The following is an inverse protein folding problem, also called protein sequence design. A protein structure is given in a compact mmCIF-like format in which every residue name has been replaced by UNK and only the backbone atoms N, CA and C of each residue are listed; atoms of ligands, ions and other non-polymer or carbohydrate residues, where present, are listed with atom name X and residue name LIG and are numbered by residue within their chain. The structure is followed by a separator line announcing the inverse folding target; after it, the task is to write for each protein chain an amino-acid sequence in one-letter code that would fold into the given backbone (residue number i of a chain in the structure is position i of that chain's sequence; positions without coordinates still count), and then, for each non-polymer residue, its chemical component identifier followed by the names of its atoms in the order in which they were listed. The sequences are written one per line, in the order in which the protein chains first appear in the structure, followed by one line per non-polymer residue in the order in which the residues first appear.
data_IF_925764903404
#
_entry.id   IF_925764903404
#
_cell.length_a   1.000
_cell.length_b   1.000
_cell.length_c   1.000
_cell.angle_alpha   90.00
_cell.angle_beta   90.00
_cell.angle_gamma   90.00
#
_symmetry.space_group_name_H-M   'P 1'
#
loop_
_entity.id
_entity.type
_entity.pdbx_description
1 polymer ?
#
# COMPACT_ATOMS: atom_id res chain seq x y z
N UNK A 1 9.10 -9.17 -18.53
CA UNK A 1 8.73 -8.08 -19.57
C UNK A 1 8.93 -6.68 -19.43
N UNK A 2 10.26 -6.46 -20.45
CA UNK A 2 11.26 -5.69 -20.78
C UNK A 2 11.27 -4.81 -21.22
N UNK A 3 11.54 -3.22 -21.35
CA UNK A 3 12.03 -2.66 -22.11
C UNK A 3 11.11 -1.00 -22.80
N UNK A 4 11.28 0.15 -22.74
CA UNK A 4 10.32 1.24 -22.71
C UNK A 4 9.91 0.89 -24.00
N UNK A 5 8.15 0.74 -24.17
CA UNK A 5 7.20 0.46 -24.87
C UNK A 5 6.97 -0.39 -25.18
N UNK A 6 7.58 -1.59 -24.59
CA UNK A 6 6.89 -3.12 -24.71
C UNK A 6 5.85 -2.80 -24.05
N UNK A 7 4.61 -3.74 -24.50
CA UNK A 7 3.46 -4.08 -24.04
C UNK A 7 3.30 -5.33 -24.29
N UNK A 8 2.62 -6.02 -22.99
CA UNK A 8 1.69 -7.37 -22.86
C UNK A 8 0.46 -6.99 -22.43
N UNK A 9 -0.43 -7.39 -23.57
CA UNK A 9 -2.06 -7.79 -23.21
C UNK A 9 -2.04 -8.85 -22.84
N UNK A 10 -3.31 -9.16 -22.01
CA UNK A 10 -3.80 -10.02 -21.46
C UNK A 10 -5.15 -9.87 -21.05
N UNK A 11 -6.21 -10.00 -21.83
CA UNK A 11 -7.48 -10.04 -21.92
C UNK A 11 -8.50 -10.76 -20.70
N UNK A 12 -7.59 -11.54 -20.53
CA UNK A 12 -8.13 -12.25 -19.14
C UNK A 12 -7.30 -12.92 -17.87
N UNK A 13 -7.67 -13.68 -16.97
CA UNK A 13 -6.99 -13.72 -15.65
C UNK A 13 -5.43 -14.20 -16.07
N UNK A 14 -4.30 -13.10 -15.65
CA UNK A 14 -3.10 -13.56 -15.57
C UNK A 14 -2.92 -13.77 -14.69
N UNK A 15 -2.45 -14.97 -14.55
CA UNK A 15 -2.01 -16.36 -13.16
C UNK A 15 -0.62 -16.86 -12.73
N UNK A 16 -0.06 -16.02 -12.27
CA UNK A 16 1.71 -15.91 -11.93
C UNK A 16 1.90 -17.59 -10.77
N UNK A 17 2.52 -18.37 -11.02
CA UNK A 17 2.43 -19.89 -10.29
C UNK A 17 1.06 -20.08 -10.10
N UNK A 18 0.81 -21.11 -11.55
CA UNK A 18 -0.44 -21.77 -10.89
C UNK A 18 0.01 -23.30 -11.20
N UNK A 19 -0.64 -24.07 -9.89
CA UNK A 19 -0.19 -25.48 -10.01
C UNK A 19 0.92 -25.79 -10.00
N UNK A 20 1.64 -24.71 -9.74
CA UNK A 20 2.98 -24.67 -9.76
C UNK A 20 3.88 -23.62 -9.13
N UNK A 21 5.14 -23.53 -9.57
CA UNK A 21 6.11 -22.16 -9.87
C UNK A 21 5.89 -21.25 -11.02
N UNK A 22 6.17 -20.00 -10.75
CA UNK A 22 6.41 -19.10 -11.73
C UNK A 22 6.34 -17.48 -10.81
N UNK A 23 7.09 -16.70 -12.04
CA UNK A 23 7.67 -15.50 -11.63
C UNK A 23 7.62 -14.43 -12.84
N UNK A 24 7.10 -13.56 -12.44
CA UNK A 24 6.55 -12.17 -13.88
C UNK A 24 7.89 -11.42 -13.00
N UNK A 25 8.28 -10.94 -13.97
CA UNK A 25 9.15 -9.48 -13.66
C UNK A 25 8.57 -8.03 -15.01
N UNK A 26 8.41 -7.32 -14.80
CA UNK A 26 8.18 -6.36 -15.65
C UNK A 26 9.26 -4.86 -15.56
N UNK A 27 9.84 -4.34 -15.72
CA UNK A 27 11.00 -3.85 -15.51
C UNK A 27 11.34 -2.99 -16.93
N UNK A 28 12.29 -2.12 -16.91
CA UNK A 28 12.59 -1.24 -17.72
C UNK A 28 11.83 -0.40 -18.79
N UNK A 29 10.64 0.19 -17.97
CA UNK A 29 9.71 0.70 -18.80
C UNK A 29 9.08 -0.28 -19.07
N UNK A 30 8.55 -1.87 -19.04
CA UNK A 30 7.86 -2.58 -19.81
C UNK A 30 6.41 -2.84 -19.26
N UNK A 31 5.42 -2.21 -20.08
CA UNK A 31 3.59 -2.54 -19.78
C UNK A 31 3.29 -4.25 -19.76
N UNK A 32 2.33 -4.29 -18.88
CA UNK A 32 1.91 -5.49 -18.49
C UNK A 32 0.00 -4.92 -18.43
N UNK A 33 -0.77 -5.54 -19.21
CA UNK A 33 -1.90 -5.57 -19.07
C UNK A 33 -2.93 -6.64 -18.86
N UNK A 34 -3.92 -6.88 -17.88
CA UNK A 34 -4.87 -8.10 -17.31
C UNK A 34 -5.72 -7.24 -17.20
N UNK A 35 -7.23 -7.97 -17.56
CA UNK A 35 -8.16 -8.51 -16.82
C UNK A 35 -8.47 -8.69 -15.91
N UNK A 36 -8.04 -9.68 -15.01
CA UNK A 36 -7.84 -10.21 -13.63
C UNK A 36 -6.61 -9.99 -13.34
N UNK A 37 -5.42 -10.37 -12.06
CA UNK A 37 -4.32 -11.57 -11.69
C UNK A 37 -4.60 -11.96 -10.52
N UNK A 38 -3.88 -13.11 -10.69
CA UNK A 38 -3.56 -14.01 -9.54
C UNK A 38 -1.87 -14.22 -9.87
N UNK A 39 -0.81 -13.98 -8.13
CA UNK A 39 0.21 -14.20 -7.52
C UNK A 39 0.11 -15.71 -6.67
N UNK A 40 0.63 -16.70 -7.34
CA UNK A 40 -0.19 -18.27 -6.57
C UNK A 40 -1.22 -18.24 -6.21
N UNK A 41 -1.92 -19.57 -7.29
CA UNK A 41 -3.08 -20.16 -7.23
C UNK A 41 -2.90 -21.79 -7.17
N UNK A 42 -4.04 -22.35 -6.67
CA UNK A 42 -4.00 -23.87 -6.48
C UNK A 42 -2.84 -24.72 -5.95
N UNK A 43 -2.62 -24.48 -4.91
CA UNK A 43 -1.26 -25.07 -5.14
C UNK A 43 0.19 -24.35 -5.36
N UNK A 44 0.10 -23.39 -5.76
CA UNK A 44 1.20 -22.94 -6.25
C UNK A 44 2.10 -21.52 -5.23
N UNK A 45 3.13 -21.39 -6.22
CA UNK A 45 4.08 -20.53 -5.69
C UNK A 45 4.47 -19.63 -7.03
N UNK A 46 3.58 -18.22 -6.35
CA UNK A 46 4.20 -17.29 -7.36
C UNK A 46 4.85 -15.82 -6.82
N UNK A 47 5.77 -15.50 -7.75
CA UNK A 47 6.49 -14.34 -7.10
C UNK A 47 6.18 -13.52 -8.24
N UNK A 48 5.79 -11.76 -8.04
CA UNK A 48 5.95 -11.06 -9.10
C UNK A 48 6.76 -9.37 -8.80
N UNK A 49 7.73 -9.08 -9.87
CA UNK A 49 8.73 -7.93 -9.78
C UNK A 49 8.00 -6.41 -10.47
N UNK A 50 7.55 -5.54 -10.09
CA UNK A 50 7.54 -4.46 -11.09
C UNK A 50 8.63 -3.07 -10.78
N UNK A 51 9.34 -3.22 -11.24
CA UNK A 51 10.30 -2.11 -10.65
C UNK A 51 10.65 -1.42 -12.03
N UNK A 52 11.68 0.20 -11.53
CA UNK A 52 12.24 0.87 -11.92
C UNK A 52 11.12 1.88 -12.80
N UNK A 53 11.30 3.19 -13.16
CA UNK A 53 10.21 4.58 -13.70
C UNK A 53 10.05 4.04 -15.16
N UNK A 54 8.37 4.09 -15.12
CA UNK A 54 7.88 4.18 -16.35
C UNK A 54 7.40 2.50 -16.53
N UNK A 55 7.63 1.09 -15.87
CA UNK A 55 7.38 0.06 -15.08
C UNK A 55 5.99 -0.19 -14.71
N UNK A 56 4.99 -1.03 -15.73
CA UNK A 56 3.76 -0.67 -15.36
C UNK A 56 3.05 -2.10 -15.36
N UNK A 57 2.33 -2.68 -14.63
CA UNK A 57 1.06 -3.24 -14.01
C UNK A 57 0.11 -3.19 -14.29
N UNK A 58 -1.36 -2.90 -15.32
CA UNK A 58 -2.60 -2.63 -15.20
C UNK A 58 -3.56 -3.72 -15.23
N UNK A 59 -4.13 -3.70 -13.71
CA UNK A 59 -5.43 -4.59 -13.78
C UNK A 59 -6.28 -3.68 -13.52
N UNK A 60 -7.47 -4.68 -15.16
CA UNK A 60 -8.76 -4.07 -14.80
C UNK A 60 -9.64 -4.52 -13.49
N UNK A 61 -9.46 -5.41 -12.55
CA UNK A 61 -10.15 -6.13 -11.83
C UNK A 61 -9.52 -5.83 -10.56
N UNK A 62 -9.75 -7.12 -10.12
CA UNK A 62 -9.06 -7.86 -8.78
C UNK A 62 -7.26 -8.36 -9.07
N UNK A 63 -6.51 -8.06 -7.90
CA UNK A 63 -5.23 -8.81 -7.80
C UNK A 63 -5.06 -9.48 -6.57
N UNK A 64 -4.83 -10.67 -6.71
CA UNK A 64 -5.08 -11.65 -5.43
C UNK A 64 -3.63 -12.11 -5.13
N UNK A 65 -2.95 -11.94 -4.03
CA UNK A 65 -1.64 -12.39 -3.69
C UNK A 65 -1.89 -13.59 -2.82
N UNK A 66 -2.03 -14.63 -2.87
CA UNK A 66 -1.64 -15.98 -2.65
C UNK A 66 -3.13 -16.51 -2.46
N UNK A 67 -3.57 -16.81 -3.80
CA UNK A 67 -4.68 -17.31 -3.85
C UNK A 67 -5.11 -18.89 -3.82
N UNK A 68 -5.71 -19.26 -2.35
CA UNK A 68 -5.56 -20.59 -1.41
C UNK A 68 -7.00 -20.92 -2.10
N UNK A 69 -7.15 -21.88 -3.17
CA UNK A 69 -8.55 -22.10 -4.03
C UNK A 69 -8.31 -24.06 -3.71
N UNK A 70 -7.36 -24.59 -3.33
CA UNK A 70 -7.47 -25.80 -2.61
C UNK A 70 -6.10 -26.35 -2.43
N UNK A 71 -5.68 -25.97 -1.26
CA UNK A 71 -4.33 -25.99 -0.81
C UNK A 71 -3.69 -24.87 -0.46
N UNK A 72 -2.09 -25.37 -0.33
CA UNK A 72 -1.08 -23.71 -0.21
C UNK A 72 -0.98 -23.19 -1.38
N UNK A 73 -0.87 -21.69 -1.09
CA UNK A 73 -0.94 -20.85 -1.94
C UNK A 73 -0.07 -19.80 -1.62
N UNK A 74 1.36 -19.88 -1.94
CA UNK A 74 2.30 -18.55 -1.30
C UNK A 74 2.52 -17.77 -2.37
N UNK A 75 2.18 -16.26 -2.26
CA UNK A 75 2.36 -15.00 -3.11
C UNK A 75 2.84 -14.15 -2.64
N UNK A 76 3.72 -13.39 -3.57
CA UNK A 76 4.39 -12.44 -3.16
C UNK A 76 4.64 -11.44 -4.36
N UNK A 77 4.81 -10.34 -4.19
CA UNK A 77 4.38 -8.66 -4.70
C UNK A 77 5.59 -7.74 -4.40
N UNK A 78 6.52 -7.58 -5.43
CA UNK A 78 7.19 -6.78 -5.13
C UNK A 78 7.43 -5.33 -5.89
N UNK A 79 7.00 -4.49 -5.32
CA UNK A 79 6.73 -2.90 -6.37
C UNK A 79 8.16 -1.98 -6.01
N UNK A 80 9.13 -1.94 -6.46
CA UNK A 80 10.01 -1.05 -6.34
C UNK A 80 10.18 0.03 -7.62
N UNK A 81 11.43 1.10 -6.87
CA UNK A 81 11.98 2.23 -7.52
C UNK A 81 11.53 3.14 -8.83
N UNK A 82 10.06 3.51 -8.51
CA UNK A 82 9.44 4.05 -9.23
C UNK A 82 8.41 3.23 -10.24
N UNK A 83 8.21 1.59 -9.97
CA UNK A 83 7.04 0.76 -10.86
C UNK A 83 5.89 0.91 -10.26
N UNK A 84 4.79 0.57 -11.22
CA UNK A 84 3.57 1.05 -10.64
C UNK A 84 2.73 -0.04 -10.95
N UNK A 85 2.13 -0.40 -9.82
CA UNK A 85 0.46 -1.64 -10.37
C UNK A 85 -0.25 -0.79 -9.86
N UNK A 86 -1.47 -0.97 -10.87
CA UNK A 86 -3.03 -0.27 -10.83
C UNK A 86 -3.91 -1.60 -10.83
N UNK A 87 -4.67 -1.69 -9.50
CA UNK A 87 -5.41 -2.83 -9.56
C UNK A 87 -6.97 -1.69 -9.66
N UNK A 88 -7.74 -1.75 -10.56
CA UNK A 88 -8.89 -1.20 -10.84
C UNK A 88 -10.17 -1.86 -9.80
N UNK A 89 -10.07 -2.75 -9.44
CA UNK A 89 -10.43 -3.86 -8.29
C UNK A 89 -9.78 -3.46 -6.91
N UNK A 90 -10.29 -4.26 -6.17
CA UNK A 90 -9.75 -5.17 -5.06
C UNK A 90 -8.06 -5.55 -4.96
N UNK A 91 -7.52 -4.63 -3.84
CA UNK A 91 -6.07 -6.11 -3.82
C UNK A 91 -6.61 -7.11 -2.50
N UNK A 92 -6.62 -7.68 -3.18
CA UNK A 92 -6.41 -9.37 -1.85
C UNK A 92 -6.26 -10.14 -1.32
N UNK A 93 -5.11 -10.19 -0.26
CA UNK A 93 -4.01 -11.04 0.47
C UNK A 93 -4.69 -12.25 0.41
N UNK A 94 -3.94 -13.73 0.81
CA UNK A 94 -3.90 -14.84 1.39
C UNK A 94 -5.80 -15.08 1.80
N UNK A 95 -6.53 -15.57 0.80
CA UNK A 95 -7.67 -15.79 0.76
C UNK A 95 -8.27 -16.63 1.13
N UNK A 96 -7.39 -17.60 1.70
CA UNK A 96 -7.89 -18.50 2.73
C UNK A 96 -6.85 -19.02 3.81
N UNK A 97 -7.21 -20.15 4.76
CA UNK A 97 -6.47 -20.35 5.74
C UNK A 97 -5.09 -20.94 5.81
N UNK A 98 -4.58 -21.56 4.64
CA UNK A 98 -3.02 -22.28 4.55
C UNK A 98 -2.05 -21.41 3.10
N UNK A 99 -3.45 -20.43 2.90
CA UNK A 99 -2.27 -19.74 2.25
C UNK A 99 -1.83 -18.50 2.68
N UNK A 100 -0.78 -18.01 1.85
CA UNK A 100 0.46 -16.64 2.18
C UNK A 100 0.09 -15.80 0.67
N UNK A 101 0.06 -14.34 1.62
CA UNK A 101 -0.07 -13.33 0.52
C UNK A 101 1.24 -12.27 1.36
N UNK A 102 2.12 -12.06 0.67
CA UNK A 102 2.79 -10.65 0.98
C UNK A 102 3.00 -9.58 -0.15
N UNK A 103 3.16 -8.45 0.10
CA UNK A 103 3.17 -7.00 -0.69
C UNK A 103 3.75 -6.32 -0.11
N UNK A 104 5.22 -5.71 -0.96
CA UNK A 104 6.14 -5.03 -0.11
C UNK A 104 6.33 -4.10 -1.21
N UNK A 105 6.21 -2.70 -0.82
CA UNK A 105 6.05 -1.29 -1.51
C UNK A 105 7.13 -0.46 -0.71
N UNK A 106 8.51 -0.78 -1.91
CA UNK A 106 9.91 -0.35 -1.63
C UNK A 106 10.12 0.87 -2.63
N UNK A 107 11.02 2.31 -1.90
CA UNK A 107 11.50 3.01 -3.09
C UNK A 107 10.79 3.54 -4.13
N UNK A 108 9.96 4.03 -3.47
CA UNK A 108 8.49 5.11 -4.27
C UNK A 108 7.64 4.02 -5.45
N UNK A 109 8.15 2.61 -5.07
CA UNK A 109 7.02 1.84 -5.59
C UNK A 109 5.85 2.01 -5.20
N UNK A 110 4.67 1.99 -6.49
CA UNK A 110 3.13 2.76 -6.14
C UNK A 110 2.34 1.22 -6.20
N UNK A 111 1.32 1.40 -5.22
CA UNK A 111 0.02 0.27 -5.21
C UNK A 111 -0.71 1.41 -5.88
N UNK A 112 -1.68 1.38 -6.20
CA UNK A 112 -3.00 1.81 -6.60
C UNK A 112 -4.01 1.24 -6.73
N UNK A 113 -5.20 1.03 -5.78
CA UNK A 113 -6.02 0.20 -5.47
C UNK A 113 -7.13 0.58 -4.87
N UNK A 114 -8.68 -0.11 -4.97
CA UNK A 114 -9.76 0.49 -4.15
C UNK A 114 -9.24 0.28 -2.49
N UNK A 115 -8.91 -0.64 -2.17
CA UNK A 115 -8.60 -1.43 -0.91
C UNK A 115 -7.31 -2.35 -1.49
N UNK A 116 -7.25 -2.69 -0.08
CA UNK A 116 -6.36 -3.80 0.47
C UNK A 116 -6.87 -4.23 1.53
N UNK A 117 -7.20 -6.05 1.24
CA UNK A 117 -7.65 -6.74 2.25
C UNK A 117 -7.18 -7.67 2.63
N UNK A 118 -7.03 -8.72 3.68
CA UNK A 118 -6.28 -9.88 4.69
C UNK A 118 -7.35 -10.99 4.16
N UNK A 119 -7.27 -12.10 3.88
CA UNK A 119 -8.07 -13.06 4.13
C UNK A 119 -7.81 -14.07 5.39
N UNK A 120 -8.43 -15.29 5.38
CA UNK A 120 -8.34 -16.32 6.19
C UNK A 120 -6.40 -16.36 6.72
N UNK A 121 -6.06 -16.31 5.61
CA UNK A 121 -4.59 -16.98 5.78
C UNK A 121 -3.43 -15.43 6.66
N UNK A 122 -2.16 -15.74 5.90
CA UNK A 122 -1.44 -14.96 6.41
C UNK A 122 -1.00 -14.02 5.03
N UNK A 123 -1.70 -12.76 5.25
CA UNK A 123 -1.29 -11.29 4.28
C UNK A 123 -0.55 -10.10 5.08
N UNK A 124 0.31 -10.35 4.35
CA UNK A 124 1.46 -9.27 5.08
C UNK A 124 1.78 -7.64 3.98
N UNK A 125 1.58 -6.64 4.35
CA UNK A 125 2.04 -5.29 3.71
C UNK A 125 2.80 -4.51 4.39
N UNK A 126 3.99 -4.82 3.19
CA UNK A 126 5.14 -4.08 3.81
C UNK A 126 5.94 -2.67 3.30
N UNK A 127 5.93 -1.73 4.08
CA UNK A 127 6.04 -0.25 3.20
C UNK A 127 7.46 0.27 3.14
N UNK A 128 8.22 0.37 2.70
CA UNK A 128 9.44 0.93 3.05
C UNK A 128 10.36 1.73 1.84
N UNK A 129 9.63 2.91 2.03
CA UNK A 129 9.79 4.13 1.30
C UNK A 129 8.60 4.06 -0.21
N UNK A 130 7.25 2.75 -0.19
CA UNK A 130 6.50 3.07 -1.14
C UNK A 130 5.56 3.59 -0.87
N UNK A 131 4.42 3.83 -1.96
CA UNK A 131 3.78 4.54 -2.27
C UNK A 131 2.20 3.62 -2.21
N UNK A 132 1.27 3.85 -1.23
CA UNK A 132 -0.26 3.06 -0.71
C UNK A 132 -0.93 4.27 -1.55
N UNK A 133 -1.95 3.94 -3.16
CA UNK A 133 -2.53 5.37 -3.44
C UNK A 133 -4.15 4.87 -3.64
N UNK A 134 -4.81 5.54 -3.10
CA UNK A 134 -6.56 5.40 -2.98
C UNK A 134 -7.02 5.51 -4.78
N UNK A 135 -7.94 5.24 -5.11
CA UNK A 135 -8.71 5.21 -6.58
C UNK A 135 -9.59 5.40 -6.20
N UNK A 136 -10.66 5.27 -4.92
CA UNK A 136 -11.90 5.61 -4.44
C UNK A 136 -12.12 5.90 -3.37
N UNK A 137 -13.12 6.34 -3.11
CA UNK A 137 -13.41 6.72 -1.32
C UNK A 137 -13.46 5.40 -1.01
N UNK A 138 -13.11 4.89 0.45
CA UNK A 138 -13.21 3.69 1.06
C UNK A 138 -13.12 3.89 2.70
N UNK A 139 -14.14 3.36 3.37
CA UNK A 139 -13.79 3.82 4.90
C UNK A 139 -13.09 2.60 5.75
N UNK A 140 -12.86 1.29 4.89
CA UNK A 140 -11.59 0.67 5.62
C UNK A 140 -10.97 0.38 4.39
N UNK A 141 -9.86 0.79 4.07
CA UNK A 141 -8.49 0.98 3.31
C UNK A 141 -7.49 -0.01 3.04
N UNK A 142 -7.51 -0.73 4.56
CA UNK A 142 -6.79 -1.54 5.10
C UNK A 142 -7.43 -2.68 5.46
N UNK A 143 -7.97 -4.01 5.26
CA UNK A 143 -9.82 -4.23 5.70
C UNK A 143 -8.77 -5.54 6.20
N UNK A 144 -9.26 -5.90 7.40
CA UNK A 144 -8.91 -7.36 8.34
C UNK A 144 -7.58 -7.73 8.54
N UNK A 145 -6.51 -6.44 8.69
CA UNK A 145 -5.13 -7.06 8.99
C UNK A 145 -4.70 -7.33 10.54
N UNK A 146 -4.53 -7.83 11.46
CA UNK A 146 -3.87 -8.25 12.60
C UNK A 146 -3.24 -7.37 12.57
N UNK A 147 -2.46 -6.95 14.22
CA UNK A 147 -1.60 -6.26 14.52
C UNK A 147 -0.15 -6.80 14.08
N UNK A 148 0.90 -6.23 13.44
CA UNK A 148 1.72 -6.58 12.88
C UNK A 148 1.82 -7.01 11.02
N UNK A 149 0.80 -6.94 11.05
CA UNK A 149 0.65 -7.59 9.25
C UNK A 149 1.26 -6.46 8.46
N UNK A 150 0.53 -5.03 8.99
CA UNK A 150 1.15 -4.08 8.18
C UNK A 150 2.61 -3.37 8.87
N UNK A 151 3.62 -3.15 7.96
CA UNK A 151 4.66 -2.70 8.63
C UNK A 151 5.02 -1.47 8.26
N UNK A 152 5.83 -0.34 8.51
CA UNK A 152 6.39 0.90 7.93
C UNK A 152 7.68 0.66 8.26
N UNK A 153 8.38 0.12 7.42
CA UNK A 153 10.00 -0.09 7.55
C UNK A 153 10.03 1.75 7.66
N UNK A 154 11.85 1.06 7.86
CA UNK A 154 12.65 3.19 8.30
C UNK A 154 12.87 3.29 6.91
N UNK A 155 12.43 3.40 5.34
CA UNK A 155 12.68 4.32 4.39
C UNK A 155 10.89 4.76 4.82
N UNK A 156 9.71 4.56 5.35
CA UNK A 156 8.52 5.27 5.84
C UNK A 156 7.54 4.06 4.57
N UNK A 157 6.18 4.87 4.81
CA UNK A 157 5.02 4.91 3.95
C UNK A 157 4.76 5.99 3.44
N UNK A 158 4.17 6.48 2.35
CA UNK A 158 3.50 7.94 1.47
C UNK A 158 2.29 6.77 1.40
N UNK A 159 1.12 7.28 2.33
CA UNK A 159 -0.61 6.94 1.65
C UNK A 159 -0.66 8.31 1.02
N UNK A 160 -1.34 7.58 0.13
CA UNK A 160 -1.74 9.40 -1.52
C UNK A 160 -2.94 8.61 -1.71
N UNK A 161 -3.97 9.99 -0.94
CA UNK A 161 -5.36 9.59 -0.54
C UNK A 161 -5.79 10.06 -2.16
N UNK A 162 -4.66 10.44 -3.33
CA UNK A 162 -5.08 11.36 -4.64
C UNK A 162 -6.79 11.71 -4.51
N UNK A 163 -6.99 12.94 -3.91
CA UNK A 163 -8.43 13.28 -3.52
C UNK A 163 -9.72 12.64 -3.04
N UNK A 164 -9.15 11.25 -2.72
CA UNK A 164 -10.00 10.23 -2.34
C UNK A 164 -10.19 10.30 -0.50
N UNK A 165 -11.65 10.06 -0.19
CA UNK A 165 -11.75 9.92 1.39
C UNK A 165 -11.53 8.55 1.88
N UNK A 166 -10.55 7.96 2.62
CA UNK A 166 -9.91 7.03 2.96
C UNK A 166 -9.66 6.73 4.45
N UNK A 167 -10.27 5.80 5.14
CA UNK A 167 -9.95 5.01 6.35
C UNK A 167 -9.43 3.82 6.35
N UNK A 168 -8.24 4.00 7.73
CA UNK A 168 -7.70 2.62 8.14
C UNK A 168 -7.77 2.54 10.19
N UNK A 169 -8.54 1.22 9.73
CA UNK A 169 -9.10 0.67 11.10
C UNK A 169 -7.71 -0.18 11.50
N UNK A 170 -6.84 -0.67 11.24
CA UNK A 170 -5.76 -1.51 11.46
C UNK A 170 -4.73 -0.65 12.10
N UNK A 171 -4.06 -1.59 12.75
CA UNK A 171 -2.79 -0.71 13.59
C UNK A 171 -1.68 -0.63 12.42
N UNK A 172 -0.96 0.28 12.78
CA UNK A 172 0.79 0.50 11.64
C UNK A 172 1.54 0.58 12.82
N UNK A 173 2.72 -0.14 12.52
CA UNK A 173 3.52 -0.83 13.54
C UNK A 173 4.90 -0.33 12.58
N UNK A 174 5.96 -0.18 13.21
CA UNK A 174 7.61 -0.21 12.27
C UNK A 174 8.35 1.45 13.49
N UNK A 175 9.31 1.31 12.05
CA UNK A 175 10.15 2.41 12.88
C UNK A 175 10.18 3.49 11.73
N UNK A 176 9.54 3.42 10.62
CA UNK A 176 9.42 4.25 9.62
C UNK A 176 8.56 5.39 9.68
N UNK A 177 8.24 6.81 8.76
CA UNK A 177 7.57 7.50 9.37
C UNK A 177 6.25 7.24 8.26
N UNK A 178 5.02 7.91 8.62
CA UNK A 178 3.87 8.04 7.68
C UNK A 178 3.88 9.21 7.00
N UNK A 179 3.68 9.66 6.02
CA UNK A 179 3.23 10.43 5.00
C UNK A 179 2.09 10.63 4.25
N UNK A 180 1.67 11.41 4.75
CA UNK A 180 0.29 11.35 4.03
C UNK A 180 0.09 12.51 2.95
N UNK A 181 -0.17 12.24 1.57
CA UNK A 181 -0.06 13.05 0.73
C UNK A 181 -1.68 12.96 0.13
N UNK A 182 -1.78 13.39 -1.07
CA UNK A 182 -3.21 13.95 -2.23
C UNK A 182 -4.15 14.76 -1.18
N UNK A 183 -4.99 15.41 -2.04
CA UNK A 183 -6.19 15.82 -1.26
C UNK A 183 -7.12 15.85 -0.47
N UNK A 184 -7.42 14.68 -0.38
CA UNK A 184 -8.21 13.76 0.18
C UNK A 184 -7.50 13.56 1.98
N UNK A 185 -9.13 13.01 2.71
CA UNK A 185 -8.58 13.02 4.04
C UNK A 185 -8.50 11.65 4.09
N UNK A 186 -7.12 11.27 4.80
CA UNK A 186 -6.88 9.93 5.63
C UNK A 186 -7.25 10.07 7.38
N UNK A 187 -8.17 8.74 7.10
CA UNK A 187 -8.93 8.71 8.51
C UNK A 187 -8.06 7.76 9.23
N UNK A 188 -7.34 7.47 10.10
CA UNK A 188 -6.79 6.59 11.54
C UNK A 188 -7.75 6.76 12.38
N UNK A 189 -8.18 5.13 12.64
CA UNK A 189 -8.46 4.44 13.87
C UNK A 189 -8.19 3.42 14.82
N UNK A 190 -7.23 2.68 13.81
CA UNK A 190 -6.20 1.84 14.35
C UNK A 190 -4.72 2.39 15.35
N UNK A 191 -4.34 1.91 16.21
CA UNK A 191 -2.94 2.48 16.86
C UNK A 191 -2.00 2.29 15.93
N UNK A 192 -0.92 3.38 16.04
CA UNK A 192 0.40 3.70 15.67
C UNK A 192 1.36 3.37 15.98
N UNK A 193 2.28 3.06 16.29
CA UNK A 193 3.25 2.55 16.99
C UNK A 193 4.68 2.39 15.83
N UNK A 194 4.84 4.00 15.42
CA UNK A 194 5.74 4.15 14.30
C UNK A 194 6.37 5.55 14.41
N UNK A 195 7.50 5.36 13.54
CA UNK A 195 8.83 6.51 13.77
C UNK A 195 8.16 7.92 13.44
N UNK A 196 7.59 8.59 12.58
CA UNK A 196 7.07 10.04 12.65
C UNK A 196 5.60 9.77 11.92
N UNK A 197 5.09 11.03 11.73
CA UNK A 197 3.88 11.80 11.13
C UNK A 197 4.48 12.87 10.31
N UNK A 198 4.15 12.74 8.89
CA UNK A 198 3.93 13.71 8.09
C UNK A 198 2.82 14.29 7.45
N UNK A 199 2.29 15.51 7.52
CA UNK A 199 1.16 15.61 6.22
C UNK A 199 1.61 16.86 5.65
N UNK A 200 2.00 16.41 3.98
CA UNK A 200 2.47 16.91 3.37
C UNK A 200 1.43 17.89 2.51
N UNK A 201 0.10 16.75 1.90
CA UNK A 201 -0.97 17.31 1.40
C UNK A 201 -2.44 16.69 1.69
N UNK A 202 -3.51 17.42 1.55
CA UNK A 202 -4.63 16.99 1.81
C UNK A 202 -4.87 16.80 3.47
N UNK A 203 -5.93 16.29 4.72
CA UNK A 203 -6.23 15.91 5.56
C UNK A 203 -5.94 14.61 6.25
N UNK A 204 -4.80 14.73 7.26
CA UNK A 204 -5.02 13.62 8.08
C UNK A 204 -5.76 14.02 9.91
N UNK A 205 -6.98 12.79 10.11
CA UNK A 205 -7.20 12.78 10.86
C UNK A 205 -7.03 11.65 11.94
N UNK A 206 -6.53 11.74 12.60
CA UNK A 206 -6.26 10.86 13.85
C UNK A 206 -7.06 10.66 15.33
N UNK A 207 -7.97 9.80 14.68
CA UNK A 207 -9.40 9.40 15.25
C UNK A 207 -9.96 8.19 15.82
N UNK A 208 -8.76 7.81 16.88
CA UNK A 208 -9.00 6.23 17.63
C UNK A 208 -7.15 5.94 17.46
N UNK A 209 -7.13 4.64 18.25
CA UNK A 209 -5.89 3.81 18.54
C UNK A 209 -5.25 4.71 19.62
N UNK A 210 -4.31 4.19 20.19
CA UNK A 210 -3.25 4.54 20.94
C UNK A 210 -1.57 5.01 20.17
N UNK A 211 -1.14 5.76 19.96
CA UNK A 211 -0.55 6.52 18.80
C UNK A 211 0.99 7.42 19.00
N UNK A 212 1.87 6.07 19.40
CA UNK A 212 3.32 6.72 19.70
C UNK A 212 4.03 6.42 18.60
N UNK A 213 4.43 8.16 18.99
CA UNK A 213 5.51 8.31 17.70
C UNK A 213 7.44 8.06 18.01
N UNK A 214 7.87 7.47 17.67
CA UNK A 214 9.76 7.75 18.05
C UNK A 214 10.10 8.77 18.14
N UNK A 215 9.78 9.76 16.70
CA UNK A 215 9.82 10.70 16.29
C UNK A 215 8.95 11.91 16.29
N UNK A 216 9.10 12.62 14.98
CA UNK A 216 8.08 14.07 15.35
C UNK A 216 7.13 13.83 14.41
N UNK A 217 5.71 14.73 14.84
CA UNK A 217 4.61 15.24 13.92
C UNK A 217 4.95 16.75 13.57
N UNK A 218 4.61 16.57 11.99
CA UNK A 218 4.99 17.23 11.20
C UNK A 218 3.51 17.71 10.08
N UNK A 219 3.48 19.01 10.34
CA UNK A 219 2.40 19.37 9.01
C UNK A 219 3.44 20.17 8.19
N UNK A 220 3.47 20.04 6.82
CA UNK A 220 5.01 20.92 6.00
C UNK A 220 3.85 20.56 4.16
N UNK A 221 3.00 21.72 4.24
CA UNK A 221 2.59 21.39 2.89
C UNK A 221 4.01 22.20 1.82
N UNK A 222 3.61 21.69 0.41
CA UNK A 222 4.88 22.52 -0.74
C UNK A 222 4.22 23.87 -0.88
N UNK A 223 4.74 24.48 -1.61
CA UNK A 223 3.77 25.79 -2.12
C UNK A 223 2.83 25.87 -3.06
N UNK A 224 1.82 25.81 -2.44
CA UNK A 224 0.29 25.77 -3.13
C UNK A 224 -0.48 24.94 -2.80
N UNK A 225 0.06 23.70 -1.67
CA UNK A 225 -0.84 22.96 -1.55
C UNK A 225 -1.53 22.95 0.33
N UNK A 226 -2.26 22.93 0.17
CA UNK A 226 -2.96 22.31 2.11
C UNK A 226 -2.77 21.43 2.89
N UNK A 227 -2.21 21.35 3.96
CA UNK A 227 -2.11 20.19 4.77
C UNK A 227 -2.46 20.67 6.22
N UNK A 228 -3.03 19.73 6.98
CA UNK A 228 -3.70 19.53 7.95
C UNK A 228 -4.45 18.91 8.45
N UNK A 229 -3.46 18.48 9.78
CA UNK A 229 -3.85 17.22 10.75
C UNK A 229 -4.75 17.54 11.71
N UNK A 230 -5.23 16.79 12.18
CA UNK A 230 -6.49 17.24 13.54
C UNK A 230 -6.15 15.91 14.30
N UNK A 231 -6.59 16.03 15.50
CA UNK A 231 -6.42 14.80 16.60
C UNK A 231 -7.37 14.73 17.43
N UNK A 232 -8.55 13.65 17.29
CA UNK A 232 -10.09 14.27 17.76
C UNK A 232 -11.33 12.80 18.26
N UNK A 233 -9.84 12.00 18.00
CA UNK A 233 -10.57 10.59 18.96
C UNK A 233 -10.91 11.06 21.05
N UNK A 234 -11.91 10.51 21.21
CA UNK A 234 -12.04 10.12 22.77
C UNK A 234 -10.71 9.70 23.32
N UNK A 235 -9.98 9.03 22.52
CA UNK A 235 -9.14 8.84 23.39
C UNK A 235 -7.80 8.68 22.77
N UNK A 236 -7.55 9.65 22.16
CA UNK A 236 -6.42 9.66 21.51
C UNK A 236 -5.03 10.61 21.78
N UNK A 237 -4.11 10.13 22.37
CA UNK A 237 -3.00 10.79 22.73
C UNK A 237 -1.90 10.78 21.22
N UNK A 238 -1.11 11.99 21.06
CA UNK A 238 -0.03 11.59 20.12
C UNK A 238 0.89 12.03 21.13
N UNK A 239 1.99 10.80 21.52
CA UNK A 239 3.41 11.49 21.85
C UNK A 239 4.09 11.21 20.87
N UNK A 240 4.59 12.79 20.66
CA UNK A 240 5.69 12.73 19.65
C UNK A 240 7.08 13.41 20.47
N UNK A 241 8.19 13.72 20.32
CA UNK A 241 9.15 14.05 20.45
C UNK A 241 9.12 15.55 20.51
N UNK A 242 8.36 16.14 19.11
CA UNK A 242 7.97 17.27 19.28
C UNK A 242 6.60 17.41 18.15
N UNK A 243 6.25 18.62 17.77
CA UNK A 243 4.87 18.93 17.33
C UNK A 243 5.89 20.08 16.28
N UNK A 244 5.75 20.09 15.65
CA UNK A 244 6.60 21.14 14.38
C UNK A 244 5.18 21.78 13.20
N UNK A 245 4.64 22.84 12.84
CA UNK A 245 3.89 23.20 11.77
C UNK A 245 5.16 24.18 11.10
N UNK A 246 5.52 23.67 9.49
CA UNK A 246 5.90 24.35 8.55
C UNK A 246 5.14 25.38 8.14
N UNK A 247 6.54 26.27 7.66
CA UNK A 247 5.66 27.35 6.95
C UNK A 247 5.79 26.79 5.35
N UNK A 248 5.06 27.66 4.05
CA UNK A 248 5.08 27.26 2.99
C UNK A 248 6.45 27.25 2.92
N UNK A 249 7.72 26.41 1.69
CA UNK A 249 9.08 27.37 1.25
C UNK A 249 8.61 28.18 0.21
N UNK A 250 8.86 29.17 0.19
CA UNK A 250 8.74 30.08 -1.28
C UNK A 250 10.21 29.99 -1.64
N UNK A 251 9.84 29.63 -2.79
CA UNK A 251 10.96 29.00 -4.02
C UNK A 251 11.17 30.46 -4.49
#
# INVERSE_FOLDING_TARGET
MSGAGSTWTNDGDLRVGYRGTGTLIISEGGVVNAAWASIASRKGTGSATVEGDGSQWNINGDLVVGQGISGVAQGTLTISDGGVVVASGMTYLANASEASGAIALNSNGVLATSLVAKGQGSGTLTLDGGILRAISDEADFLHNFDAGDVTIDAGGALFDTNGFNIGIGTDLEGDGRLAKIGEGTLITTGGMSIGAMLVQKGELQVAGGTNLLSGTARVDAATGDQAKMIVDGQDTTVEASALTVGHARTG
#
